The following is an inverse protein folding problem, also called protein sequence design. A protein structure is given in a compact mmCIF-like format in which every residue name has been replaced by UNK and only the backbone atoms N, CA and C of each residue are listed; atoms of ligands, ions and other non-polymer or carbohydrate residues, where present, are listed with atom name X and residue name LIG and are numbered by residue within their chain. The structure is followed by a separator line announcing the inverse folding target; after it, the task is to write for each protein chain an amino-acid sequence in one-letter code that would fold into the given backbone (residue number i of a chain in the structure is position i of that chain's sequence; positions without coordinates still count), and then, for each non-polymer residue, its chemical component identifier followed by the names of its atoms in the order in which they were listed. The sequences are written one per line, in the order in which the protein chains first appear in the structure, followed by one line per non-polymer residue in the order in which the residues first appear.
data_IF_682018960660
#
_entry.id   IF_682018960660
#
_cell.length_a   1.000
_cell.length_b   1.000
_cell.length_c   1.000
_cell.angle_alpha   90.00
_cell.angle_beta   90.00
_cell.angle_gamma   90.00
#
_symmetry.space_group_name_H-M   'P 1'
#
loop_
_entity.id
_entity.type
_entity.pdbx_description
1 polymer ?
#
# COMPACT_ATOMS: atom_id res chain seq x y z
N UNK A 1 -4.94 34.72 -1.90
CA UNK A 1 -3.79 35.23 -1.89
C UNK A 1 -3.39 36.90 -2.75
N UNK A 2 -4.10 36.25 -4.34
CA UNK A 2 -3.72 37.60 -5.13
C UNK A 2 -4.65 38.63 -4.62
N UNK A 3 -5.42 38.51 -3.66
CA UNK A 3 -6.28 40.21 -3.34
C UNK A 3 -5.41 40.66 -2.49
N UNK A 4 -4.85 40.06 -1.61
CA UNK A 4 -3.68 41.06 -1.05
C UNK A 4 -1.93 40.81 -1.61
N UNK A 5 -1.88 40.81 -1.88
CA UNK A 5 0.07 40.25 -2.37
C UNK A 5 0.68 39.67 -1.53
N UNK A 6 0.06 38.35 -1.13
CA UNK A 6 0.59 37.69 -0.53
C UNK A 6 2.14 36.21 -1.14
N UNK A 7 3.11 36.17 -0.81
CA UNK A 7 3.96 35.26 -1.07
C UNK A 7 3.89 34.63 -0.05
N UNK A 8 4.44 33.17 -0.01
CA UNK A 8 4.95 32.28 1.29
C UNK A 8 6.18 31.48 -0.10
N UNK A 9 7.21 31.73 0.64
CA UNK A 9 8.79 30.86 0.25
C UNK A 9 8.82 30.07 1.33
N UNK A 10 8.29 29.14 0.94
CA UNK A 10 8.37 28.06 1.08
C UNK A 10 10.13 27.46 1.76
N UNK A 11 11.20 27.74 0.33
CA UNK A 11 12.15 27.30 0.52
C UNK A 11 12.91 28.14 1.70
N UNK A 12 12.90 29.52 1.62
CA UNK A 12 13.37 30.35 2.27
C UNK A 12 12.73 30.38 3.86
N UNK A 13 11.54 29.48 3.73
CA UNK A 13 11.22 29.87 5.29
C UNK A 13 10.22 31.28 5.67
N UNK A 14 10.03 31.81 4.77
CA UNK A 14 9.06 33.13 4.83
C UNK A 14 7.76 33.25 4.00
N UNK A 15 6.79 34.35 4.49
CA UNK A 15 5.63 34.66 4.12
C UNK A 15 5.55 36.31 4.64
N UNK A 16 5.42 36.35 2.89
CA UNK A 16 4.95 38.23 2.99
C UNK A 16 3.36 38.23 2.79
N UNK A 17 3.20 39.63 3.44
CA UNK A 17 1.84 40.39 2.69
C UNK A 17 2.20 41.71 2.52
N UNK A 18 2.18 42.26 1.49
CA UNK A 18 2.33 43.37 1.32
C UNK A 18 3.90 43.42 1.76
N UNK A 19 4.34 44.57 2.52
CA UNK A 19 5.64 45.00 2.76
C UNK A 19 6.18 44.03 3.98
N UNK A 20 5.03 43.23 4.84
CA UNK A 20 5.26 42.48 5.86
C UNK A 20 5.97 41.35 5.89
N UNK A 21 7.18 40.87 6.34
CA UNK A 21 8.04 40.05 6.50
C UNK A 21 7.63 39.11 7.26
N UNK A 22 7.26 37.58 7.39
CA UNK A 22 6.95 36.68 8.65
C UNK A 22 7.81 35.64 8.33
N UNK A 23 8.74 35.29 9.33
CA UNK A 23 9.53 34.25 9.12
C UNK A 23 8.57 32.52 9.25
N UNK A 24 8.69 31.78 8.71
CA UNK A 24 7.75 30.84 8.95
C UNK A 24 8.27 29.78 10.02
N UNK A 25 8.44 28.96 10.94
CA UNK A 25 8.88 28.21 11.33
C UNK A 25 7.79 26.91 11.33
N UNK A 26 8.44 25.82 10.48
CA UNK A 26 7.51 24.55 10.18
C UNK A 26 7.28 23.87 11.48
N UNK A 27 6.44 23.34 11.74
CA UNK A 27 6.42 22.74 13.19
C UNK A 27 5.53 21.21 12.60
N UNK A 28 6.33 20.05 12.76
CA UNK A 28 5.91 18.91 12.22
C UNK A 28 7.11 18.15 11.72
N UNK A 29 7.37 16.62 11.75
CA UNK A 29 8.06 15.94 10.81
C UNK A 29 8.07 15.88 9.91
N UNK A 30 8.90 15.75 8.48
CA UNK A 30 8.52 15.61 7.27
C UNK A 30 9.09 14.00 7.37
N UNK A 31 7.98 12.90 7.41
CA UNK A 31 7.90 11.60 7.60
C UNK A 31 8.46 10.84 6.16
N UNK A 32 8.16 11.75 4.94
CA UNK A 32 7.98 11.09 3.69
C UNK A 32 9.30 12.05 2.88
N UNK A 33 10.04 10.74 1.99
CA UNK A 33 10.74 11.46 1.03
C UNK A 33 10.92 11.15 -0.25
N UNK A 34 11.11 12.40 -1.18
CA UNK A 34 10.44 12.03 -2.60
C UNK A 34 12.15 11.63 -3.11
N UNK A 35 12.08 10.14 -3.72
CA UNK A 35 12.89 9.58 -4.69
C UNK A 35 13.04 9.80 -6.27
N UNK A 36 14.19 10.34 -6.74
CA UNK A 36 13.71 10.69 -8.52
C UNK A 36 15.22 9.57 -8.75
N UNK A 37 14.59 9.36 -10.07
CA UNK A 37 15.66 8.33 -10.72
C UNK A 37 17.02 9.75 -11.30
N UNK A 38 18.13 9.08 -11.03
CA UNK A 38 19.63 9.29 -10.73
C UNK A 38 20.09 9.50 -11.81
N UNK A 39 19.54 8.57 -12.52
CA UNK A 39 20.31 8.66 -14.77
C UNK A 39 18.70 7.98 -15.41
N UNK A 40 19.22 8.50 -16.65
CA UNK A 40 18.48 8.18 -17.79
C UNK A 40 18.15 6.69 -18.22
N UNK A 41 16.84 5.83 -18.27
CA UNK A 41 16.98 4.69 -18.16
C UNK A 41 16.02 4.01 -18.61
N UNK A 42 15.65 3.14 -19.82
CA UNK A 42 14.66 2.64 -20.74
C UNK A 42 14.43 1.14 -20.35
N UNK A 43 12.83 1.33 -19.74
CA UNK A 43 12.43 0.11 -19.03
C UNK A 43 12.01 -0.60 -20.83
N UNK A 44 12.25 -1.71 -20.90
CA UNK A 44 11.76 -2.43 -21.74
C UNK A 44 9.87 -2.92 -21.77
N UNK A 45 9.81 -2.71 -22.62
CA UNK A 45 7.62 -3.46 -22.46
C UNK A 45 7.62 -4.78 -21.80
N UNK A 46 6.56 -4.67 -21.21
CA UNK A 46 6.06 -5.95 -20.24
C UNK A 46 7.23 -6.63 -19.28
N UNK A 47 8.14 -5.42 -18.63
CA UNK A 47 9.15 -5.95 -17.77
C UNK A 47 9.50 -5.06 -16.57
N UNK A 48 10.18 -5.42 -15.95
CA UNK A 48 10.80 -5.07 -14.32
C UNK A 48 12.43 -4.95 -14.58
N UNK A 49 12.52 -4.10 -13.89
CA UNK A 49 14.29 -3.30 -13.40
C UNK A 49 14.46 -3.01 -12.69
N UNK A 50 15.43 -2.77 -11.99
CA UNK A 50 15.93 -1.90 -10.30
C UNK A 50 16.84 -0.98 -10.70
N UNK A 51 16.38 0.37 -10.56
CA UNK A 51 17.11 1.29 -10.71
C UNK A 51 17.46 2.09 -9.27
N UNK A 52 18.74 2.71 -9.87
CA UNK A 52 19.02 3.72 -8.21
C UNK A 52 18.49 4.81 -8.23
N UNK A 53 17.60 5.12 -7.31
CA UNK A 53 16.86 6.57 -6.94
C UNK A 53 17.54 7.37 -5.87
N UNK A 54 17.62 8.81 -6.23
CA UNK A 54 18.28 9.88 -5.38
C UNK A 54 17.26 10.23 -4.39
N UNK A 55 17.01 10.13 -2.95
CA UNK A 55 16.64 10.61 -2.13
C UNK A 55 16.55 12.51 -1.91
N UNK A 56 15.79 13.43 -2.34
CA UNK A 56 15.89 14.52 -2.29
C UNK A 56 15.18 14.50 -0.64
N UNK A 57 16.32 14.96 0.07
CA UNK A 57 16.83 15.56 1.30
C UNK A 57 16.68 16.77 1.64
N UNK A 58 15.22 17.94 2.38
CA UNK A 58 15.67 19.17 2.64
C UNK A 58 16.42 19.42 3.49
N UNK A 59 17.07 20.84 3.22
CA UNK A 59 18.52 21.34 4.25
C UNK A 59 18.14 21.19 5.43
N UNK A 60 18.65 20.84 6.75
CA UNK A 60 18.94 20.37 7.63
C UNK A 60 17.64 18.99 8.26
N UNK A 61 17.02 18.23 7.23
CA UNK A 61 16.59 17.22 7.52
C UNK A 61 17.69 15.86 7.73
N UNK A 62 17.11 15.18 8.31
CA UNK A 62 18.11 13.75 8.38
C UNK A 62 17.65 12.28 7.41
N UNK A 63 18.31 11.90 7.21
CA UNK A 63 17.59 10.57 6.95
C UNK A 63 16.95 9.91 7.80
N UNK A 64 15.97 8.79 7.54
CA UNK A 64 15.88 7.84 8.65
C UNK A 64 17.00 6.81 9.13
N UNK A 65 16.93 6.51 10.23
CA UNK A 65 18.39 6.13 10.51
C UNK A 65 18.55 4.11 10.67
N UNK A 66 17.49 3.72 9.84
CA UNK A 66 17.50 2.12 9.68
C UNK A 66 16.83 2.11 8.11
N UNK A 67 15.87 1.36 8.35
CA UNK A 67 15.11 0.99 7.00
C UNK A 67 14.07 1.81 6.76
N UNK A 68 13.47 1.90 5.40
CA UNK A 68 12.64 3.08 4.91
C UNK A 68 11.82 2.36 4.36
N UNK A 69 10.79 2.39 4.12
CA UNK A 69 9.68 2.08 3.26
C UNK A 69 9.36 2.66 1.48
N UNK A 70 9.98 2.46 0.26
CA UNK A 70 9.44 3.07 -0.88
C UNK A 70 7.93 2.45 -1.36
N UNK A 71 7.45 3.33 -1.44
CA UNK A 71 5.99 3.39 -2.38
C UNK A 71 6.09 4.13 -3.79
N UNK A 72 5.08 3.83 -4.68
CA UNK A 72 4.16 4.97 -5.43
C UNK A 72 3.81 6.11 -4.31
N UNK A 73 4.29 7.50 -5.28
CA UNK A 73 3.57 8.46 -4.72
C UNK A 73 2.80 8.86 -5.69
N UNK A 74 1.27 9.66 -5.77
CA UNK A 74 -0.20 9.90 -6.43
C UNK A 74 0.68 11.30 -7.59
N UNK A 75 1.88 11.10 -7.69
CA UNK A 75 2.45 11.92 -8.35
C UNK A 75 3.99 11.28 -9.00
N UNK A 76 4.22 10.10 -8.25
CA UNK A 76 5.39 9.30 -8.94
C UNK A 76 4.93 8.25 -9.56
N UNK A 77 4.62 8.25 -10.73
CA UNK A 77 4.26 7.31 -11.89
C UNK A 77 3.38 8.10 -12.48
N UNK A 78 4.15 7.83 -14.20
CA UNK A 78 3.00 7.76 -15.15
C UNK A 78 2.20 6.52 -15.02
N UNK A 79 0.79 6.33 -15.45
CA UNK A 79 -0.11 5.51 -15.23
C UNK A 79 0.75 4.15 -16.05
N UNK A 80 1.83 4.28 -16.44
CA UNK A 80 2.12 2.59 -16.58
C UNK A 80 3.36 2.57 -16.77
N UNK A 81 4.04 3.05 -15.76
CA UNK A 81 5.05 2.85 -15.11
C UNK A 81 4.76 2.47 -13.07
N UNK A 82 4.68 1.43 -12.92
CA UNK A 82 4.47 1.04 -11.74
C UNK A 82 5.57 0.71 -10.68
N UNK A 83 5.55 1.30 -9.74
CA UNK A 83 6.74 1.11 -8.64
C UNK A 83 6.03 0.31 -7.56
N UNK A 84 7.13 -0.78 -6.99
CA UNK A 84 7.33 -1.67 -6.21
C UNK A 84 7.17 -1.51 -4.33
N UNK A 85 6.43 -1.40 -3.94
CA UNK A 85 6.33 -1.77 -2.30
C UNK A 85 7.54 -2.02 -2.23
N UNK A 86 8.75 -1.71 -1.66
CA UNK A 86 9.91 -2.04 -1.13
C UNK A 86 10.45 -1.79 -0.05
N UNK A 87 10.87 -2.45 1.07
CA UNK A 87 11.63 -2.29 2.00
C UNK A 87 13.24 -1.91 1.95
N UNK A 88 13.68 -0.90 2.21
CA UNK A 88 15.46 -0.36 1.52
C UNK A 88 15.70 -0.02 3.19
N UNK A 89 17.33 -0.28 2.87
CA UNK A 89 18.16 0.39 3.92
C UNK A 89 18.14 1.79 3.24
N UNK A 90 17.77 2.76 4.28
CA UNK A 90 17.73 4.12 4.08
C UNK A 90 18.98 4.59 3.89
N UNK A 91 19.01 5.55 2.73
CA UNK A 91 20.20 6.23 2.34
C UNK A 91 20.15 6.94 1.04
N UNK A 92 21.21 8.04 0.81
CA UNK A 92 21.04 9.10 -0.23
C UNK A 92 20.77 8.24 -1.68
N UNK A 93 21.17 7.14 -1.83
CA UNK A 93 20.63 6.49 -2.71
C UNK A 93 19.93 4.57 -3.20
N UNK A 94 18.66 4.80 -3.23
CA UNK A 94 17.92 3.77 -2.61
C UNK A 94 17.86 3.20 -3.96
N UNK A 95 17.34 1.68 -3.86
CA UNK A 95 17.03 0.68 -4.90
C UNK A 95 15.69 1.01 -5.36
N UNK A 96 14.91 1.70 -6.58
CA UNK A 96 13.65 1.46 -7.09
C UNK A 96 13.54 0.34 -7.94
N UNK A 97 12.60 -0.20 -7.53
CA UNK A 97 12.14 -1.51 -8.85
C UNK A 97 10.74 -1.06 -9.48
N UNK A 98 11.07 -1.38 -10.96
CA UNK A 98 9.63 -0.67 -11.54
C UNK A 98 9.29 -1.92 -12.92
N UNK A 99 8.13 -1.38 -12.85
CA UNK A 99 7.58 -2.18 -13.77
C UNK A 99 6.71 -1.49 -14.88
N UNK A 100 7.14 -1.54 -16.05
CA UNK A 100 6.59 -1.56 -17.59
C UNK A 100 5.17 -2.06 -17.36
N UNK A 101 4.21 -1.83 -17.53
CA UNK A 101 3.10 -2.65 -18.18
C UNK A 101 2.74 -2.61 -19.47
N UNK A 102 3.16 -1.57 -20.21
CA UNK A 102 2.78 -1.13 -21.86
C UNK A 102 3.55 -2.44 -22.62
N UNK A 103 3.08 -2.29 -24.01
CA UNK A 103 3.77 -3.01 -24.80
C UNK A 103 5.15 -2.34 -25.93
N UNK A 104 5.41 -0.93 -25.51
CA UNK A 104 6.02 -0.21 -25.76
C UNK A 104 7.42 0.17 -24.46
N UNK A 105 8.51 0.43 -25.28
CA UNK A 105 9.73 0.68 -23.99
C UNK A 105 9.50 2.02 -23.30
N UNK A 106 9.33 2.58 -22.13
CA UNK A 106 9.22 3.75 -22.14
C UNK A 106 10.58 4.20 -21.08
N UNK A 107 10.79 5.42 -21.59
CA UNK A 107 12.01 6.05 -20.53
C UNK A 107 11.92 7.20 -19.64
N UNK A 108 12.57 6.61 -18.38
CA UNK A 108 12.87 7.77 -17.34
C UNK A 108 13.49 8.66 -17.38
N UNK A 109 13.76 9.53 -17.21
CA UNK A 109 15.12 10.85 -17.34
C UNK A 109 15.33 11.00 -15.52
N UNK A 110 16.84 11.35 -15.78
CA UNK A 110 17.04 12.03 -14.70
C UNK A 110 16.14 12.55 -13.90
N UNK A 111 15.89 12.79 -12.39
CA UNK A 111 15.45 14.00 -11.81
C UNK A 111 13.48 13.51 -12.12
N UNK A 112 13.21 12.59 -12.47
CA UNK A 112 12.00 12.12 -12.97
C UNK A 112 11.91 11.68 -11.61
N UNK A 113 10.24 12.22 -10.69
CA UNK A 113 9.79 11.41 -9.38
C UNK A 113 9.68 9.71 -9.75
N UNK A 114 10.03 8.78 -9.39
CA UNK A 114 9.62 7.38 -9.04
C UNK A 114 9.40 6.66 -8.18
N UNK A 115 9.25 7.41 -6.79
CA UNK A 115 8.82 6.87 -5.50
C UNK A 115 8.66 7.69 -4.58
N UNK A 116 7.97 7.67 -3.47
CA UNK A 116 8.00 8.20 -2.14
C UNK A 116 9.05 7.34 -1.25
N UNK A 117 10.09 7.45 0.22
CA UNK A 117 10.24 6.69 0.97
C UNK A 117 9.73 7.57 2.54
N UNK A 118 9.46 6.43 3.46
CA UNK A 118 8.83 7.34 4.18
C UNK A 118 9.64 6.10 5.41
N UNK A 119 9.69 6.43 6.64
CA UNK A 119 9.91 5.79 7.67
C UNK A 119 9.38 4.76 8.31
N UNK A 120 9.94 3.66 9.08
CA UNK A 120 9.07 2.21 9.14
C UNK A 120 9.00 2.92 10.68
N UNK A 121 8.41 2.17 11.57
CA UNK A 121 7.89 2.47 12.53
C UNK A 121 8.97 1.05 13.18
N UNK A 122 8.21 -0.08 12.56
CA UNK A 122 8.49 -1.55 13.06
C UNK A 122 8.52 -2.38 11.76
N UNK A 123 10.01 -3.39 11.88
CA UNK A 123 9.89 -4.42 10.88
C UNK A 123 9.52 -5.62 11.32
N UNK A 124 8.75 -6.36 10.89
CA UNK A 124 8.08 -8.15 11.67
C UNK A 124 8.93 -9.05 10.94
N UNK A 125 9.54 -9.80 11.39
CA UNK A 125 10.49 -10.84 11.02
C UNK A 125 9.26 -11.90 10.68
N UNK A 126 8.32 -11.62 9.70
CA UNK A 126 7.49 -12.89 10.12
C UNK A 126 7.73 -14.30 9.74
N UNK A 127 8.28 -15.20 10.04
CA UNK A 127 8.26 -16.19 10.08
C UNK A 127 6.94 -17.17 9.93
N UNK A 128 6.45 -16.66 8.68
CA UNK A 128 5.12 -16.75 7.90
C UNK A 128 4.68 -17.85 7.05
N UNK A 129 6.12 -19.00 6.78
CA UNK A 129 5.98 -19.78 5.75
C UNK A 129 6.46 -20.92 6.14
N UNK A 130 5.91 -21.51 7.71
CA UNK A 130 6.20 -22.52 7.77
C UNK A 130 5.56 -23.86 8.17
N UNK A 131 4.23 -23.65 7.74
CA UNK A 131 3.32 -24.63 7.34
C UNK A 131 3.07 -25.09 5.99
N UNK A 132 4.04 -25.24 5.73
CA UNK A 132 4.40 -26.34 4.29
C UNK A 132 3.82 -27.54 4.80
N UNK A 133 2.27 -27.68 4.56
CA UNK A 133 1.29 -28.85 4.19
C UNK A 133 2.18 -28.52 2.55
N UNK A 134 2.71 -29.59 1.75
CA UNK A 134 2.91 -29.80 0.83
C UNK A 134 1.41 -30.04 0.08
N UNK A 135 0.97 -29.67 -0.11
CA UNK A 135 -0.67 -30.05 -0.51
C UNK A 135 -0.49 -30.65 -1.90
N UNK A 136 -0.62 -31.91 -2.00
CA UNK A 136 -0.24 -32.08 -3.68
C UNK A 136 -0.84 -32.24 -4.35
N UNK A 137 -1.07 -31.02 -5.58
CA UNK A 137 -1.80 -30.87 -6.62
C UNK A 137 -2.28 -29.46 -6.39
N UNK A 138 -2.53 -29.24 -7.94
CA UNK A 138 -3.72 -27.87 -7.90
C UNK A 138 -4.99 -27.94 -7.57
N UNK A 139 -5.16 -26.92 -6.63
CA UNK A 139 -6.75 -26.86 -6.12
C UNK A 139 -7.85 -26.48 -7.65
N UNK A 140 -9.01 -26.87 -7.58
CA UNK A 140 -10.17 -26.98 -8.88
C UNK A 140 -9.93 -25.06 -9.46
N UNK A 141 -10.33 -24.35 -8.23
CA UNK A 141 -10.22 -22.93 -8.72
C UNK A 141 -9.13 -22.40 -9.59
N UNK A 142 -8.01 -22.57 -8.88
CA UNK A 142 -6.51 -22.78 -9.64
C UNK A 142 -6.21 -23.10 -11.38
N UNK A 143 -7.25 -23.90 -11.41
CA UNK A 143 -6.89 -25.03 -12.36
C UNK A 143 -7.44 -24.83 -13.45
N UNK A 144 -8.80 -23.66 -12.76
CA UNK A 144 -9.57 -22.67 -14.04
C UNK A 144 -8.92 -21.64 -14.00
N UNK A 145 -8.29 -21.19 -13.72
CA UNK A 145 -7.54 -20.13 -14.15
C UNK A 145 -5.87 -20.24 -14.66
N UNK A 146 -5.28 -21.68 -14.37
CA UNK A 146 -4.33 -21.97 -15.40
C UNK A 146 -4.73 -22.05 -16.84
N UNK A 147 -6.36 -23.07 -16.77
CA UNK A 147 -6.96 -22.98 -18.37
C UNK A 147 -6.85 -21.49 -18.54
N UNK A 148 -7.81 -20.31 -18.49
CA UNK A 148 -8.11 -19.72 -18.67
C UNK A 148 -6.98 -18.41 -19.15
N UNK A 149 -5.80 -18.97 -18.89
CA UNK A 149 -4.64 -18.15 -19.19
C UNK A 149 -3.55 -18.80 -20.38
N UNK A 150 -3.61 -19.85 -20.41
CA UNK A 150 -3.01 -21.10 -21.45
C UNK A 150 -3.21 -20.58 -22.73
N UNK A 151 -4.27 -20.06 -23.33
CA UNK A 151 -4.11 -19.92 -24.79
C UNK A 151 -2.80 -19.20 -25.66
N UNK A 152 -2.57 -18.72 -24.53
CA UNK A 152 -1.05 -17.75 -25.70
C UNK A 152 0.57 -18.63 -24.77
N UNK A 153 0.12 -19.14 -23.97
CA UNK A 153 1.12 -19.91 -23.33
C UNK A 153 2.15 -21.03 -24.19
N UNK A 154 3.24 -21.36 -23.94
CA UNK A 154 4.46 -22.36 -24.69
C UNK A 154 3.80 -23.58 -23.66
N UNK A 155 4.37 -25.00 -24.10
CA UNK A 155 4.27 -26.30 -23.06
C UNK A 155 5.11 -25.66 -21.84
N UNK A 156 5.98 -25.22 -21.98
CA UNK A 156 7.15 -24.76 -20.74
C UNK A 156 6.45 -23.88 -20.01
N UNK A 157 6.15 -22.66 -20.63
CA UNK A 157 5.59 -21.94 -19.95
C UNK A 157 4.66 -22.12 -18.70
N UNK A 158 3.21 -22.79 -19.35
CA UNK A 158 2.43 -23.20 -18.78
C UNK A 158 3.30 -24.46 -17.66
N UNK A 159 4.33 -25.08 -17.88
CA UNK A 159 4.70 -26.09 -16.40
C UNK A 159 4.79 -25.08 -15.87
N UNK A 160 5.37 -23.87 -16.01
CA UNK A 160 6.24 -22.50 -15.08
C UNK A 160 5.15 -21.92 -14.05
N UNK A 161 4.17 -21.77 -14.68
CA UNK A 161 2.70 -21.38 -14.51
C UNK A 161 1.72 -22.09 -13.12
N UNK A 162 1.89 -23.37 -13.65
CA UNK A 162 1.61 -24.14 -12.73
C UNK A 162 2.19 -24.87 -11.51
N UNK A 163 3.73 -24.57 -11.72
CA UNK A 163 4.92 -24.71 -10.58
C UNK A 163 4.45 -23.46 -9.68
N UNK A 164 4.12 -22.45 -10.00
CA UNK A 164 3.79 -21.46 -9.51
C UNK A 164 2.74 -21.14 -8.62
N UNK A 165 1.48 -21.60 -9.14
CA UNK A 165 0.24 -21.52 -8.49
C UNK A 165 -0.19 -22.72 -7.44
N UNK A 166 1.12 -23.60 -7.73
CA UNK A 166 0.99 -24.90 -6.44
C UNK A 166 2.05 -24.15 -5.34
N UNK A 167 2.77 -23.59 -5.70
CA UNK A 167 4.01 -23.08 -4.34
C UNK A 167 2.80 -21.54 -3.70
N UNK A 168 1.88 -21.29 -4.41
CA UNK A 168 1.50 -19.90 -3.67
C UNK A 168 -0.04 -19.91 -3.67
N UNK A 169 -0.34 -21.30 -3.91
CA UNK A 169 -2.05 -21.45 -3.87
C UNK A 169 -2.75 -21.26 -2.25
N UNK A 170 -1.88 -21.61 -1.36
CA UNK A 170 -2.20 -20.60 0.09
C UNK A 170 -2.72 -19.11 0.24
N UNK A 171 -1.87 -18.07 -0.98
CA UNK A 171 -2.08 -16.83 -1.19
C UNK A 171 -3.55 -16.57 -1.85
N UNK A 172 -4.18 -17.14 -2.76
CA UNK A 172 -4.88 -17.00 -3.78
C UNK A 172 -6.48 -17.29 -2.61
N UNK A 173 -7.14 -16.36 -2.59
CA UNK A 173 -8.80 -16.74 -1.79
C UNK A 173 -9.51 -17.58 -2.51
N UNK A 174 -9.66 -18.75 -1.62
CA UNK A 174 -10.76 -19.74 -2.29
C UNK A 174 -12.06 -19.61 -2.31
N UNK A 175 -12.75 -18.12 -1.89
CA UNK A 175 -13.75 -17.28 -2.72
C UNK A 175 -13.69 -16.07 -1.48
N UNK A 176 -14.66 -15.66 -1.60
CA UNK A 176 -15.32 -14.27 -1.45
C UNK A 176 -15.13 -14.51 0.13
N UNK A 177 -15.29 -15.53 0.95
CA UNK A 177 -15.53 -15.70 2.26
C UNK A 177 -13.71 -16.05 3.04
N UNK A 178 -12.95 -16.26 2.39
CA UNK A 178 -11.30 -16.42 2.37
C UNK A 178 -10.60 -15.03 2.72
N UNK A 179 -11.02 -14.25 3.48
CA UNK A 179 -10.41 -12.51 3.85
C UNK A 179 -9.47 -12.95 4.56
N UNK A 180 -8.52 -13.97 4.86
CA UNK A 180 -7.43 -14.20 5.79
C UNK A 180 -7.46 -13.44 7.22
N UNK A 181 -6.46 -14.01 7.96
CA UNK A 181 -6.83 -13.51 9.46
C UNK A 181 -4.94 -13.23 9.90
N UNK A 182 -4.47 -11.92 10.09
CA UNK A 182 -3.06 -12.12 10.85
C UNK A 182 -3.67 -11.57 12.55
N UNK A 183 -2.33 -12.18 13.04
CA UNK A 183 -2.42 -12.22 14.59
C UNK A 183 -1.29 -11.32 14.95
N UNK A 184 -0.79 -10.91 13.86
CA UNK A 184 0.65 -10.17 13.92
C UNK A 184 0.90 -8.80 14.50
N UNK A 185 -0.49 -7.94 14.03
CA UNK A 185 -0.77 -6.40 14.77
C UNK A 185 -2.04 -6.25 15.63
N UNK A 186 -2.44 -6.05 16.71
CA UNK A 186 -3.92 -5.65 16.98
C UNK A 186 -4.57 -4.05 16.89
N UNK A 187 -5.30 -3.59 16.66
CA UNK A 187 -5.07 -2.03 16.21
C UNK A 187 -5.99 -1.80 17.32
N UNK A 188 -5.11 -0.61 17.74
CA UNK A 188 -5.92 0.04 19.18
C UNK A 188 -6.56 1.18 18.64
N UNK A 189 -7.71 1.56 19.00
CA UNK A 189 -8.42 2.83 18.95
C UNK A 189 -8.64 4.17 19.50
N UNK A 190 -8.01 4.27 19.59
CA UNK A 190 -7.57 5.47 20.69
C UNK A 190 -8.55 6.42 20.84
N UNK A 191 -9.43 6.44 21.56
CA UNK A 191 -10.69 7.49 21.75
C UNK A 191 -10.69 8.32 22.62
N UNK A 192 -9.15 8.75 23.20
CA UNK A 192 -8.86 9.58 24.18
C UNK A 192 -9.91 9.61 25.28
N UNK A 193 -10.45 10.97 25.82
CA UNK A 193 -11.39 11.40 26.37
C UNK A 193 -13.01 11.50 25.98
N UNK A 194 -13.37 10.72 24.82
CA UNK A 194 -14.57 10.77 24.32
C UNK A 194 -15.14 9.34 25.15
N UNK A 195 -16.54 10.01 25.40
CA UNK A 195 -17.18 9.05 26.11
C UNK A 195 -18.46 8.16 25.69
N UNK A 196 -18.47 6.71 25.69
CA UNK A 196 -19.28 6.13 24.59
C UNK A 196 -20.55 7.02 24.46
N UNK A 197 -21.14 6.81 23.14
CA UNK A 197 -22.77 7.24 22.88
C UNK A 197 -23.29 6.58 22.33
N UNK A 198 -24.53 6.66 22.61
CA UNK A 198 -25.97 4.88 22.12
C UNK A 198 -26.53 5.79 21.46
N UNK A 199 -26.51 5.93 19.88
CA UNK A 199 -27.05 6.38 18.87
C UNK A 199 -28.23 5.05 18.22
N UNK A 200 -28.99 5.44 18.88
CA UNK A 200 -30.44 4.14 18.00
C UNK A 200 -30.50 3.74 16.66
N UNK A 201 -30.51 2.21 16.05
CA UNK A 201 -30.62 2.12 14.77
C UNK A 201 -31.51 2.93 14.12
N UNK A 202 -31.22 3.34 13.09
CA UNK A 202 -32.05 3.70 12.24
C UNK A 202 -32.68 2.62 11.18
N UNK A 203 -34.35 2.86 10.89
CA UNK A 203 -34.72 1.80 9.96
C UNK A 203 -34.33 1.67 8.73
N UNK A 204 -34.27 0.91 8.49
CA UNK A 204 -34.35 0.14 7.10
C UNK A 204 -35.12 0.03 6.55
N UNK A 205 -35.37 0.18 5.08
CA UNK A 205 -36.47 0.10 4.28
C UNK A 205 -36.86 -1.34 4.22
N UNK A 206 -38.10 -1.53 4.05
CA UNK A 206 -38.99 -2.96 4.29
C UNK A 206 -38.08 -4.48 3.35
N UNK A 207 -37.86 -3.76 2.02
CA UNK A 207 -37.33 -4.38 1.17
C UNK A 207 -35.81 -4.74 1.37
N UNK A 208 -35.24 -3.59 2.17
CA UNK A 208 -33.61 -3.85 2.20
C UNK A 208 -33.50 -5.17 3.45
N UNK A 209 -34.44 -5.18 4.42
CA UNK A 209 -34.54 -5.62 5.62
C UNK A 209 -34.06 -7.32 5.82
N UNK A 210 -34.39 -7.72 4.62
CA UNK A 210 -34.00 -9.44 4.22
C UNK A 210 -32.49 -9.57 3.47
N UNK A 211 -32.10 -8.62 3.10
CA UNK A 211 -30.51 -8.34 2.39
C UNK A 211 -29.67 -8.22 3.48
N UNK A 212 -30.36 -7.13 4.49
CA UNK A 212 -29.23 -6.37 5.43
C UNK A 212 -29.37 -7.90 6.28
N UNK A 213 -30.05 -8.43 6.87
CA UNK A 213 -30.52 -9.57 7.79
C UNK A 213 -29.25 -10.36 7.83
N UNK A 214 -29.71 -11.12 5.99
CA UNK A 214 -28.77 -12.19 5.05
C UNK A 214 -27.33 -12.16 5.67
N UNK A 215 -26.66 -10.83 5.51
CA UNK A 215 -25.85 -10.19 5.00
C UNK A 215 -24.84 -10.48 6.57
N UNK A 216 -25.60 -10.16 7.63
CA UNK A 216 -25.52 -10.01 8.98
C UNK A 216 -24.77 -11.50 9.69
N UNK A 217 -25.49 -12.08 8.92
CA UNK A 217 -26.05 -14.12 9.45
C UNK A 217 -24.78 -14.71 8.86
N UNK A 218 -24.47 -13.89 7.37
CA UNK A 218 -23.27 -14.94 6.69
C UNK A 218 -22.54 -14.04 7.30
N UNK A 219 -22.14 -12.69 7.73
CA UNK A 219 -20.66 -12.22 8.86
C UNK A 219 -20.60 -13.46 9.92
N UNK A 220 -21.60 -13.65 10.77
CA UNK A 220 -21.55 -14.32 11.83
C UNK A 220 -21.03 -15.55 11.74
N UNK A 221 -21.64 -16.45 10.93
CA UNK A 221 -20.95 -17.61 10.64
C UNK A 221 -19.55 -17.60 9.94
N UNK A 222 -19.08 -16.27 9.22
CA UNK A 222 -18.10 -16.38 9.07
C UNK A 222 -16.90 -15.74 10.41
N UNK A 223 -17.24 -15.75 11.44
CA UNK A 223 -16.95 -15.74 12.49
C UNK A 223 -16.11 -13.78 12.42
N UNK A 224 -16.84 -13.10 11.58
CA UNK A 224 -16.36 -11.42 11.07
C UNK A 224 -17.18 -11.05 12.45
N UNK A 225 -17.81 -10.83 12.50
CA UNK A 225 -19.31 -10.74 13.91
C UNK A 225 -18.84 -11.24 15.24
N UNK A 226 -19.04 -10.84 16.37
CA UNK A 226 -18.86 -11.26 17.51
C UNK A 226 -20.31 -10.78 18.01
N UNK A 227 -20.95 -11.82 18.72
CA UNK A 227 -22.28 -10.80 19.67
C UNK A 227 -22.16 -9.68 20.31
N UNK A 228 -22.89 -8.79 20.37
CA UNK A 228 -22.04 -7.14 21.36
C UNK A 228 -21.63 -7.32 22.59
N UNK A 229 -20.19 -7.56 22.85
CA UNK A 229 -20.28 -7.21 24.83
C UNK A 229 -20.76 -5.88 25.43
N UNK A 230 -22.04 -6.15 26.03
CA UNK A 230 -22.59 -4.74 26.09
C UNK A 230 -21.93 -4.60 27.46
N UNK A 231 -21.12 -3.30 27.92
CA UNK A 231 -20.79 -3.53 29.35
C UNK A 231 -21.75 -2.90 29.99
N UNK A 232 -22.54 -3.22 30.93
CA UNK A 232 -23.40 -2.64 32.37
C UNK A 232 -24.85 -3.20 32.05
N UNK A 233 -24.58 -4.64 31.64
CA UNK A 233 -26.26 -5.93 32.01
C UNK A 233 -25.55 -7.04 33.12
N UNK A 234 -25.27 -6.39 34.57
CA UNK A 234 -25.62 -7.36 35.50
C UNK A 234 -26.51 -7.83 35.54
N UNK A 235 -27.24 -8.98 35.72
CA UNK A 235 -28.36 -8.99 36.50
C UNK A 235 -28.56 -8.40 37.55
#
# INVERSE_FOLDING_TARGET
MKRHNCLIDVKNGFFCIGDFKVDLCFHGSIGCYRVVASEAVVIPPRSEIVINGTVCLAEGKKLPADNAFLEANDHAGKDYILTARTLVRSGEKVPVRLMNTELDPKTIYPGTTISQMSEVDQVLDGNICSNEQKRDGLRSDLQELLERTSDELTSKDKQKVRSLLIENQNLFASSDVDLGRTNLVKHEVNTGNARPFKEPPRRTSYHLNKVVNDNIDTMFKKGLLNPPTVPGRQG
#
